data_IF_665542475220
#
_entry.id   IF_665542475220
#
_cell.length_a   1.000
_cell.length_b   1.000
_cell.length_c   1.000
_cell.angle_alpha   90.00
_cell.angle_beta   90.00
_cell.angle_gamma   90.00
#
_symmetry.space_group_name_H-M   'P 1'
#
loop_
_entity.id
_entity.type
_entity.pdbx_description
1 polymer ?
#
# COMPACT_ATOMS: atom_id res chain seq x y z
N UNK A 1 5.65 -7.96 -18.46
CA UNK A 1 4.86 -8.58 -18.34
C UNK A 1 3.89 -7.10 -18.17
N UNK A 2 2.68 -7.37 -18.65
CA UNK A 2 1.88 -6.24 -18.13
C UNK A 2 0.57 -6.35 -17.67
N UNK A 3 0.25 -5.87 -16.46
CA UNK A 3 -0.57 -5.76 -15.23
C UNK A 3 -1.39 -4.89 -15.05
N UNK A 4 -2.58 -4.73 -14.92
CA UNK A 4 -3.39 -3.69 -15.28
C UNK A 4 -3.81 -3.55 -13.39
N UNK A 5 -3.76 -2.15 -12.75
CA UNK A 5 -4.32 -2.01 -11.92
C UNK A 5 -5.18 -2.48 -10.95
N UNK A 6 -6.35 -3.09 -11.66
CA UNK A 6 -7.48 -4.02 -10.75
C UNK A 6 -6.81 -5.29 -10.59
N UNK A 7 -5.64 -5.92 -11.35
CA UNK A 7 -5.13 -7.21 -10.74
C UNK A 7 -4.38 -6.91 -9.94
N UNK A 8 -3.32 -5.93 -9.62
CA UNK A 8 -3.12 -5.36 -8.17
C UNK A 8 -4.03 -5.35 -7.27
N UNK A 9 -5.15 -4.92 -7.15
CA UNK A 9 -6.18 -5.09 -6.24
C UNK A 9 -6.81 -6.25 -5.55
N UNK A 10 -6.35 -6.91 -6.63
CA UNK A 10 -6.86 -8.82 -6.03
C UNK A 10 -5.82 -9.52 -5.53
N UNK A 11 -4.59 -8.53 -5.09
CA UNK A 11 -3.50 -9.64 -4.67
C UNK A 11 -3.47 -8.54 -3.25
N UNK A 12 -3.01 -9.63 -2.11
CA UNK A 12 -2.93 -9.07 -0.57
C UNK A 12 -2.03 -8.91 -0.54
N UNK A 13 -1.20 -7.48 0.52
CA UNK A 13 -0.06 -7.36 0.56
C UNK A 13 0.19 -7.73 2.03
N UNK A 14 1.59 -8.20 1.52
CA UNK A 14 2.42 -8.82 2.89
C UNK A 14 3.59 -8.36 3.17
N UNK A 15 3.89 -7.93 4.51
CA UNK A 15 4.78 -7.05 4.85
C UNK A 15 6.35 -8.30 5.37
N UNK A 16 7.05 -8.45 4.57
CA UNK A 16 8.17 -9.53 4.79
C UNK A 16 8.97 -9.55 6.19
N UNK A 17 8.98 -8.04 6.50
CA UNK A 17 9.85 -8.05 7.71
C UNK A 17 9.19 -8.42 9.11
N UNK A 18 7.67 -8.15 8.81
CA UNK A 18 7.15 -8.86 10.11
C UNK A 18 5.86 -9.69 10.18
N UNK A 19 6.00 -10.31 8.82
CA UNK A 19 4.88 -11.11 7.96
C UNK A 19 3.47 -10.84 8.21
N UNK A 20 3.76 -9.71 8.69
CA UNK A 20 1.91 -9.11 8.55
C UNK A 20 0.86 -8.72 7.42
N UNK A 21 -0.06 -9.09 7.19
CA UNK A 21 -0.88 -8.75 6.21
C UNK A 21 -1.70 -7.47 5.99
N UNK A 22 -1.48 -6.58 4.83
CA UNK A 22 -1.69 -5.36 5.06
C UNK A 22 -2.87 -5.08 4.63
N UNK A 23 -3.19 -5.75 4.01
CA UNK A 23 -4.72 -6.07 3.00
C UNK A 23 -4.85 -5.85 1.39
N UNK A 24 -5.03 -5.40 1.21
CA UNK A 24 -5.25 -4.60 -0.37
C UNK A 24 -5.14 -3.11 -0.67
N UNK A 25 -4.04 -3.87 -2.17
CA UNK A 25 -4.41 -2.55 -2.78
C UNK A 25 -5.35 -1.55 -2.54
N UNK A 26 -5.40 -0.32 -2.69
CA UNK A 26 -6.60 0.52 -2.85
C UNK A 26 -6.42 1.23 -4.01
N UNK A 27 -5.47 2.36 -3.41
CA UNK A 27 -4.89 3.10 -4.93
C UNK A 27 -3.32 3.20 -4.75
N UNK A 28 -3.01 4.26 -5.99
CA UNK A 28 -1.29 4.46 -6.20
C UNK A 28 -1.47 5.56 -6.26
N UNK A 29 -0.16 5.90 -6.25
CA UNK A 29 0.54 7.51 -6.56
C UNK A 29 1.46 6.78 -7.25
N UNK A 30 1.38 7.80 -8.53
CA UNK A 30 2.47 8.06 -9.83
C UNK A 30 2.64 9.42 -10.27
N UNK A 31 3.73 9.20 -10.81
CA UNK A 31 4.22 10.81 -11.35
C UNK A 31 3.94 11.24 -12.65
N UNK A 32 3.12 12.06 -12.87
CA UNK A 32 2.03 12.61 -13.93
C UNK A 32 2.97 13.29 -14.83
N UNK A 33 4.71 13.46 -14.91
CA UNK A 33 5.30 13.98 -15.66
C UNK A 33 6.25 13.12 -16.55
N UNK A 34 6.04 11.58 -15.93
CA UNK A 34 6.96 10.31 -16.22
C UNK A 34 5.85 9.64 -16.49
N UNK A 35 4.88 9.39 -15.84
CA UNK A 35 3.72 8.00 -15.58
C UNK A 35 4.08 6.86 -15.02
N UNK A 36 5.12 7.33 -14.16
CA UNK A 36 6.15 5.99 -13.36
C UNK A 36 4.75 5.89 -12.07
N UNK A 37 4.87 4.38 -11.64
CA UNK A 37 4.59 4.85 -10.12
C UNK A 37 5.36 4.51 -9.42
N UNK A 38 4.71 5.51 -8.10
CA UNK A 38 6.24 5.91 -7.18
C UNK A 38 5.37 4.99 -6.14
N UNK A 39 4.23 4.34 -5.64
CA UNK A 39 3.93 4.39 -4.34
C UNK A 39 2.38 3.54 -4.71
N UNK A 40 2.46 2.44 -4.16
CA UNK A 40 1.11 1.67 -3.81
C UNK A 40 0.46 1.68 -1.98
N UNK A 41 -0.97 2.09 -2.41
CA UNK A 41 -2.12 2.71 -1.33
C UNK A 41 -2.42 1.32 -0.39
N UNK A 42 -2.29 1.17 0.49
CA UNK A 42 -3.04 0.48 0.96
C UNK A 42 -3.55 0.58 2.43
N UNK A 43 -4.97 0.75 2.54
CA UNK A 43 -5.84 1.09 3.38
C UNK A 43 -5.09 0.78 5.10
N UNK A 44 -5.12 1.70 5.68
CA UNK A 44 -4.46 1.29 7.10
C UNK A 44 -5.23 0.78 7.98
N UNK A 45 -4.71 0.68 9.39
CA UNK A 45 -5.46 -0.27 10.52
C UNK A 45 -7.09 0.72 10.77
N UNK A 46 -8.40 0.17 11.08
CA UNK A 46 -9.41 0.94 11.07
C UNK A 46 -9.44 1.48 12.69
N UNK A 47 -8.86 1.05 13.19
CA UNK A 47 -8.85 1.53 14.96
C UNK A 47 -7.17 2.26 15.38
N UNK A 48 -6.79 3.44 15.69
CA UNK A 48 -5.42 3.95 15.94
C UNK A 48 -6.38 4.51 17.32
N UNK A 49 -5.67 4.03 18.61
CA UNK A 49 -5.43 4.33 19.65
C UNK A 49 -7.18 4.36 20.39
N UNK A 50 -7.83 3.23 20.26
CA UNK A 50 -8.93 2.73 20.69
C UNK A 50 -10.33 3.15 19.89
N UNK A 51 -9.81 4.23 19.02
CA UNK A 51 -10.93 5.01 18.32
C UNK A 51 -11.09 4.55 16.20
N UNK A 52 -12.03 4.26 16.26
CA UNK A 52 -12.53 4.06 14.78
C UNK A 52 -11.69 5.39 14.18
N UNK A 53 -10.50 4.79 13.57
CA UNK A 53 -10.05 6.03 12.69
C UNK A 53 -9.84 5.73 10.82
N UNK A 54 -10.84 5.84 9.98
CA UNK A 54 -10.18 5.14 9.10
C UNK A 54 -9.40 6.33 7.98
N UNK A 55 -9.14 7.25 8.35
CA UNK A 55 -8.45 8.07 7.61
C UNK A 55 -6.73 7.89 7.89
N UNK A 56 -6.44 7.02 7.80
CA UNK A 56 -4.71 6.34 7.76
C UNK A 56 -4.76 5.31 6.57
N UNK A 57 -3.80 5.65 6.21
CA UNK A 57 -3.29 4.63 5.01
C UNK A 57 -1.70 4.25 4.78
N UNK A 58 -1.51 2.80 4.45
CA UNK A 58 0.07 3.10 4.06
C UNK A 58 0.25 3.32 3.17
N UNK A 59 1.26 4.01 3.18
CA UNK A 59 2.05 4.18 1.62
C UNK A 59 2.98 3.73 1.33
N UNK A 60 3.18 2.86 0.32
CA UNK A 60 4.67 1.66 0.13
C UNK A 60 5.06 2.21 -0.62
N UNK A 61 6.74 2.96 -0.94
CA UNK A 61 7.52 3.45 -2.31
C UNK A 61 7.43 2.36 -3.02
N UNK A 62 7.62 2.44 -4.50
CA UNK A 62 7.56 1.19 -5.24
C UNK A 62 8.45 0.13 -5.42
N UNK A 63 9.71 1.18 -4.70
CA UNK A 63 11.64 0.51 -4.42
C UNK A 63 11.50 -0.54 -3.37
N UNK A 64 10.15 -0.35 -2.31
CA UNK A 64 10.34 -1.53 -1.42
C UNK A 64 9.14 -2.52 -1.89
N UNK A 65 9.28 -2.72 -2.68
CA UNK A 65 8.08 -3.73 -3.37
C UNK A 65 9.14 -4.58 -3.73
N UNK A 66 9.28 -5.63 -3.24
CA UNK A 66 10.16 -7.11 -3.37
C UNK A 66 9.88 -7.94 -4.51
N UNK A 67 8.31 -8.46 -4.25
CA UNK A 67 7.65 -9.32 -5.53
C UNK A 67 6.48 -8.88 -5.32
N UNK A 68 6.11 -8.58 -7.05
CA UNK A 68 4.56 -8.86 -6.94
C UNK A 68 4.44 -10.50 -7.95
N UNK A 69 3.54 -11.27 -6.76
CA UNK A 69 3.17 -13.05 -7.11
C UNK A 69 2.14 -12.90 -7.87
N UNK A 70 1.41 -14.02 -7.97
CA UNK A 70 0.10 -14.32 -8.56
C UNK A 70 -1.13 -13.89 -7.72
N UNK A 71 -0.65 -14.18 -6.39
CA UNK A 71 -1.98 -13.98 -5.52
C UNK A 71 -1.45 -12.76 -4.33
N UNK A 72 0.12 -12.49 -3.85
CA UNK A 72 0.32 -11.63 -3.49
C UNK A 72 1.28 -10.25 -3.88
N UNK A 73 1.85 -9.40 -2.45
CA UNK A 73 2.37 -8.75 -2.85
C UNK A 73 3.50 -8.56 -1.55
N UNK A 74 4.87 -8.99 -2.32
CA UNK A 74 5.54 -8.81 -1.18
C UNK A 74 6.49 -7.54 -1.30
N UNK A 75 6.78 -6.93 0.14
CA UNK A 75 7.26 -5.27 0.10
C UNK A 75 7.55 -5.78 1.29
N UNK A 76 8.66 -4.57 2.06
CA UNK A 76 9.72 -4.82 3.02
C UNK A 76 9.69 -3.11 3.01
N UNK A 77 9.10 -3.05 4.89
CA UNK A 77 8.73 -1.77 5.26
C UNK A 77 8.45 -1.24 6.37
N UNK A 78 8.75 -0.31 6.91
CA UNK A 78 8.50 -0.11 8.57
C UNK A 78 7.26 -0.04 8.46
N UNK A 79 6.11 -0.37 9.26
CA UNK A 79 4.94 -0.27 9.39
C UNK A 79 4.50 1.67 9.58
N UNK A 80 5.25 1.50 11.28
CA UNK A 80 5.60 3.11 11.40
C UNK A 80 5.74 4.00 10.39
N UNK A 81 7.04 3.85 10.15
CA UNK A 81 6.84 4.84 8.47
C UNK A 81 6.21 5.10 7.74
N UNK A 82 5.65 3.88 7.48
CA UNK A 82 4.67 4.05 5.90
C UNK A 82 3.56 4.17 6.56
N UNK A 83 3.28 4.35 7.72
CA UNK A 83 1.43 4.61 8.12
C UNK A 83 1.56 6.18 7.90
N UNK A 84 0.24 6.81 7.07
CA UNK A 84 0.08 8.14 7.29
C UNK A 84 -0.94 8.53 7.45
N UNK A 85 -1.39 9.52 7.82
CA UNK A 85 -2.94 9.67 7.44
C UNK A 85 -3.37 10.45 6.24
N UNK A 86 -4.43 10.18 5.85
CA UNK A 86 -5.30 10.23 4.13
C UNK A 86 -5.64 11.62 4.20
N UNK A 87 -4.99 11.73 3.56
CA UNK A 87 -4.74 13.84 3.37
C UNK A 87 -6.22 13.95 2.42
N UNK A 88 -7.05 14.71 2.85
CA UNK A 88 -8.36 15.21 2.56
C UNK A 88 -7.85 16.27 1.13
N UNK A 89 -8.42 15.52 0.24
CA UNK A 89 -8.25 16.87 -1.01
C UNK A 89 -9.58 17.60 -1.46
N UNK A 90 -8.72 18.40 -1.23
CA UNK A 90 -10.16 19.71 -1.61
C UNK A 90 -10.47 19.64 -2.92
#
# INVERSE_FOLDING_TARGET
MNMRFSDLKQREVINCKDCKRLGFVSDMLFDSCNGKVEALIVPGPGKFFGCFCPCTEYVIPFCHIIRIGPDIILVDIDLVEALEKKKERI
#
